data_IF_498980068263
#
_entry.id   IF_498980068263
#
_cell.length_a   1.000
_cell.length_b   1.000
_cell.length_c   1.000
_cell.angle_alpha   90.00
_cell.angle_beta   90.00
_cell.angle_gamma   90.00
#
_symmetry.space_group_name_H-M   'P 1'
#
loop_
_entity.id
_entity.type
_entity.pdbx_description
1 polymer ?
#
# COMPACT_ATOMS: atom_id res chain seq x y z
N UNK A 1 -20.75 -13.34 -6.93
CA UNK A 1 -19.39 -12.76 -6.13
C UNK A 1 -20.14 -14.58 -4.92
N UNK A 2 -19.10 -15.08 -4.88
CA UNK A 2 -19.30 -16.27 -3.78
C UNK A 2 -20.07 -15.32 -2.39
N UNK A 3 -20.83 -16.08 -1.88
CA UNK A 3 -21.40 -15.32 -0.83
C UNK A 3 -20.94 -15.19 0.87
N UNK A 4 -19.83 -14.05 0.73
CA UNK A 4 -19.35 -13.99 2.26
C UNK A 4 -20.15 -13.31 2.55
N UNK A 5 -20.36 -13.65 4.18
CA UNK A 5 -20.92 -13.09 4.95
C UNK A 5 -20.01 -11.96 5.44
N UNK A 6 -20.77 -11.00 5.53
CA UNK A 6 -19.88 -9.47 5.90
C UNK A 6 -20.59 -9.32 7.22
N UNK A 7 -20.04 -8.73 8.05
CA UNK A 7 -20.26 -7.83 9.12
C UNK A 7 -21.09 -6.95 9.26
N UNK A 8 -21.00 -6.27 8.11
CA UNK A 8 -22.19 -5.14 7.60
C UNK A 8 -21.93 -4.41 6.20
N UNK A 9 -22.72 -3.44 5.78
CA UNK A 9 -22.73 -2.76 4.42
C UNK A 9 -20.91 -2.39 4.32
N UNK A 10 -20.12 -1.65 5.39
CA UNK A 10 -19.06 -0.94 4.98
C UNK A 10 -17.51 -2.03 4.95
N UNK A 11 -17.83 -3.46 5.72
CA UNK A 11 -17.21 -4.09 5.47
C UNK A 11 -17.13 -4.77 3.96
N UNK A 12 -18.26 -4.95 3.63
CA UNK A 12 -18.51 -5.26 2.18
C UNK A 12 -17.93 -4.35 1.06
N UNK A 13 -18.43 -3.01 1.37
CA UNK A 13 -17.98 -2.19 0.69
C UNK A 13 -16.13 -1.73 0.95
N UNK A 14 -15.75 -2.32 2.13
CA UNK A 14 -13.98 -2.52 2.01
C UNK A 14 -13.70 -2.94 1.36
N UNK A 15 -14.33 -4.48 0.70
CA UNK A 15 -13.81 -5.79 -0.02
C UNK A 15 -14.13 -5.39 -1.18
N UNK A 16 -14.95 -4.26 -2.05
CA UNK A 16 -15.06 -4.37 -3.09
C UNK A 16 -14.17 -2.87 -3.58
N UNK A 17 -14.14 -2.30 -2.88
CA UNK A 17 -12.66 -1.09 -3.01
C UNK A 17 -11.49 -1.80 -3.13
N UNK A 18 -11.09 -2.78 -1.91
CA UNK A 18 -9.95 -3.52 -2.81
C UNK A 18 -9.62 -3.84 -3.95
N UNK A 19 -10.59 -4.39 -4.56
CA UNK A 19 -10.09 -5.35 -5.85
C UNK A 19 -9.59 -4.62 -6.54
N UNK A 20 -9.45 -3.51 -7.04
CA UNK A 20 -8.89 -2.50 -7.70
C UNK A 20 -7.49 -2.39 -7.44
N UNK A 21 -7.12 -2.04 -6.60
CA UNK A 21 -5.27 -2.16 -6.11
C UNK A 21 -4.79 -3.55 -6.03
N UNK A 22 -5.49 -4.70 -5.68
CA UNK A 22 -5.20 -6.19 -5.22
C UNK A 22 -5.10 -6.70 -6.77
N UNK A 23 -6.12 -6.84 -7.98
CA UNK A 23 -5.70 -6.68 -9.21
C UNK A 23 -4.87 -6.12 -9.87
N UNK A 24 -4.73 -5.01 -9.77
CA UNK A 24 -3.74 -4.56 -10.06
C UNK A 24 -2.17 -4.64 -10.06
N UNK A 25 -1.85 -4.60 -8.49
CA UNK A 25 -0.45 -5.33 -8.17
C UNK A 25 -0.42 -7.00 -8.71
N UNK A 26 -1.48 -7.95 -8.86
CA UNK A 26 -1.26 -8.69 -9.75
C UNK A 26 -1.17 -8.83 -11.09
N UNK A 27 -1.98 -7.77 -11.81
CA UNK A 27 -1.54 -7.66 -13.18
C UNK A 27 -0.13 -7.05 -13.53
N UNK A 28 0.48 -5.93 -12.67
CA UNK A 28 1.53 -5.35 -12.70
C UNK A 28 2.87 -7.06 -12.66
N UNK A 29 2.31 -7.73 -11.20
CA UNK A 29 3.09 -8.67 -11.07
C UNK A 29 3.53 -9.58 -12.64
N UNK A 30 2.49 -9.80 -13.21
CA UNK A 30 2.63 -10.92 -14.18
C UNK A 30 2.76 -10.02 -15.60
N UNK A 31 2.37 -8.89 -15.84
CA UNK A 31 3.49 -8.60 -17.07
C UNK A 31 5.14 -8.41 -16.44
N UNK A 32 5.72 -7.94 -15.23
CA UNK A 32 6.94 -8.08 -14.82
C UNK A 32 7.34 -9.77 -15.56
N UNK A 33 6.57 -10.68 -14.91
CA UNK A 33 6.92 -12.00 -14.89
C UNK A 33 6.83 -12.18 -16.90
N UNK A 34 6.39 -11.58 -17.24
CA UNK A 34 6.17 -12.06 -18.65
C UNK A 34 7.59 -11.26 -19.76
N UNK A 35 8.07 -10.50 -18.88
CA UNK A 35 9.27 -9.79 -19.23
C UNK A 35 10.63 -10.20 -19.02
N UNK A 36 10.09 -11.81 -18.34
CA UNK A 36 11.21 -12.34 -18.28
C UNK A 36 12.09 -11.61 -16.74
N UNK A 37 11.38 -10.68 -15.99
CA UNK A 37 11.42 -10.32 -14.02
C UNK A 37 11.22 -10.94 -13.68
N UNK A 38 11.92 -11.74 -12.67
CA UNK A 38 11.88 -12.72 -11.57
C UNK A 38 11.05 -11.86 -10.25
N UNK A 39 10.04 -11.89 -10.97
CA UNK A 39 8.54 -11.28 -9.88
C UNK A 39 7.99 -12.15 -9.07
N UNK A 40 7.22 -11.97 -7.78
CA UNK A 40 6.54 -12.58 -7.20
C UNK A 40 5.19 -11.63 -6.75
N UNK A 41 4.04 -11.69 -6.67
CA UNK A 41 2.78 -11.05 -5.92
C UNK A 41 2.84 -11.33 -4.48
N UNK A 42 2.94 -10.37 -4.10
CA UNK A 42 3.17 -10.67 -2.04
C UNK A 42 1.45 -10.90 -1.14
N UNK A 43 1.24 -11.40 -0.90
CA UNK A 43 -0.26 -11.11 -0.47
C UNK A 43 -0.39 -10.11 0.48
N UNK A 44 -1.61 -9.41 0.90
CA UNK A 44 -1.63 -8.40 2.23
C UNK A 44 -1.46 -9.44 2.84
N UNK A 45 -0.41 -8.66 4.39
CA UNK A 45 -0.41 -10.02 5.70
C UNK A 45 0.03 -8.81 7.03
N UNK A 46 0.13 -7.52 6.36
CA UNK A 46 0.25 -6.44 7.16
C UNK A 46 -1.22 -6.78 8.53
N UNK A 47 -1.07 -6.64 9.51
CA UNK A 47 -2.13 -6.89 10.69
C UNK A 47 -2.81 -5.22 10.72
N UNK A 48 -3.94 -5.15 10.71
CA UNK A 48 -4.59 -3.86 10.92
C UNK A 48 -5.61 -3.81 11.70
N UNK A 49 -5.73 -2.51 12.32
CA UNK A 49 -7.05 -2.24 13.34
C UNK A 49 -7.93 -1.09 13.14
N UNK A 50 -8.80 -0.69 14.23
CA UNK A 50 -9.72 0.42 13.78
C UNK A 50 -11.07 -0.38 12.97
N UNK A 51 -11.77 0.59 12.25
CA UNK A 51 -12.66 0.11 10.99
C UNK A 51 -12.68 0.57 9.92
N UNK A 52 -13.62 -0.51 9.06
CA UNK A 52 -13.68 -0.28 7.45
C UNK A 52 -13.08 0.27 6.67
N UNK A 53 -12.75 1.54 7.33
CA UNK A 53 -12.77 3.13 6.28
C UNK A 53 -11.77 3.61 6.96
N UNK A 54 -11.11 3.39 8.31
CA UNK A 54 -9.93 3.81 8.92
C UNK A 54 -9.35 2.60 9.47
N UNK A 55 -8.57 2.11 8.86
CA UNK A 55 -7.43 1.52 9.23
C UNK A 55 -6.47 2.02 10.05
N UNK A 56 -5.63 1.07 11.18
CA UNK A 56 -4.49 1.59 11.75
C UNK A 56 -3.60 0.36 12.00
N UNK A 57 -2.29 0.77 11.94
CA UNK A 57 -1.21 -0.45 11.97
C UNK A 57 -1.24 -0.87 12.89
N UNK A 58 -1.36 -2.04 13.32
CA UNK A 58 -0.82 -3.02 14.45
C UNK A 58 0.40 -3.37 14.60
N UNK A 59 1.24 -2.80 15.71
CA UNK A 59 2.52 -3.43 15.80
C UNK A 59 2.90 -4.64 15.51
N UNK A 60 2.02 -5.87 15.57
CA UNK A 60 2.58 -7.06 15.19
C UNK A 60 2.66 -6.95 13.49
N UNK A 61 2.45 -6.42 12.85
CA UNK A 61 2.43 -5.98 11.39
C UNK A 61 4.29 -6.36 11.35
N UNK A 62 5.30 -5.17 12.31
CA UNK A 62 6.25 -5.45 11.80
C UNK A 62 7.20 -6.89 12.66
N UNK A 63 6.24 -7.34 13.38
CA UNK A 63 6.66 -8.71 13.63
C UNK A 63 6.44 -9.60 12.43
N UNK A 64 5.65 -9.74 11.37
CA UNK A 64 5.29 -10.35 10.05
C UNK A 64 6.16 -10.33 9.42
N UNK A 65 6.66 -9.08 9.47
CA UNK A 65 7.27 -8.39 7.64
C UNK A 65 8.93 -8.55 8.08
N UNK A 66 9.10 -8.98 9.87
CA UNK A 66 10.61 -9.58 9.81
C UNK A 66 10.52 -10.78 8.95
N UNK A 67 9.87 -11.70 9.14
CA UNK A 67 9.49 -13.14 8.50
C UNK A 67 9.51 -13.30 6.86
N UNK A 68 9.53 -12.08 6.10
CA UNK A 68 8.89 -11.59 4.97
C UNK A 68 10.39 -12.01 4.35
N UNK A 69 11.18 -13.07 3.82
CA UNK A 69 12.14 -13.67 2.99
C UNK A 69 12.28 -12.33 1.41
N UNK A 70 12.72 -11.97 1.49
CA UNK A 70 13.57 -11.13 0.28
C UNK A 70 14.84 -11.39 -0.61
N UNK A 71 14.91 -11.70 -1.68
CA UNK A 71 16.07 -12.23 -2.40
C UNK A 71 16.68 -11.01 -3.53
N UNK A 72 17.74 -11.11 -3.19
CA UNK A 72 18.45 -9.56 -4.42
C UNK A 72 17.96 -9.68 -5.63
N UNK A 73 17.67 -11.30 -6.48
CA UNK A 73 17.49 -11.34 -7.75
C UNK A 73 15.85 -11.10 -8.02
N UNK A 74 14.78 -10.84 -7.18
CA UNK A 74 13.64 -11.26 -7.14
C UNK A 74 12.82 -9.67 -7.06
N UNK A 75 11.93 -9.36 -7.82
CA UNK A 75 11.08 -7.98 -7.24
C UNK A 75 9.95 -8.72 -6.86
N UNK A 76 9.34 -7.61 -5.48
CA UNK A 76 7.79 -8.12 -4.90
C UNK A 76 7.43 -6.83 -5.18
N UNK A 77 5.78 -7.42 -5.49
CA UNK A 77 4.94 -6.30 -5.78
C UNK A 77 3.96 -6.94 -4.60
N UNK A 78 3.59 -5.88 -4.05
CA UNK A 78 2.42 -5.59 -2.88
C UNK A 78 1.48 -4.81 -2.86
N UNK A 79 0.52 -5.07 -3.14
CA UNK A 79 -0.92 -4.11 -3.07
C UNK A 79 -0.97 -3.08 -1.73
N UNK A 80 -1.16 -1.78 -2.31
CA UNK A 80 -1.42 -0.73 -1.40
C UNK A 80 -2.64 -0.66 -0.94
N UNK A 81 -2.74 0.49 0.23
CA UNK A 81 -4.50 0.89 1.03
C UNK A 81 -5.04 0.25 1.95
N UNK A 82 -4.81 -1.43 2.00
CA UNK A 82 -5.68 -1.67 2.76
C UNK A 82 -4.86 -3.39 3.28
N UNK A 83 -5.44 -4.12 4.40
CA UNK A 83 -5.09 -5.08 5.21
C UNK A 83 -5.80 -5.48 5.54
N UNK A 84 -5.65 -6.39 6.52
CA UNK A 84 -6.35 -7.91 7.28
C UNK A 84 -6.45 -7.36 8.99
N UNK A 85 -7.58 -7.33 9.22
CA UNK A 85 -7.87 -7.37 10.81
C UNK A 85 -7.57 -8.72 11.32
N UNK A 86 -7.40 -8.79 12.47
CA UNK A 86 -6.68 -10.05 13.61
C UNK A 86 -8.21 -10.91 13.31
N UNK A 87 -9.67 -10.11 13.30
CA UNK A 87 -10.73 -11.09 12.67
C UNK A 87 -10.85 -12.09 11.75
N UNK A 88 -9.95 -11.70 10.54
CA UNK A 88 -9.88 -12.08 9.20
C UNK A 88 -10.52 -11.05 8.15
N UNK A 89 -10.85 -9.52 8.55
CA UNK A 89 -11.68 -8.82 8.00
C UNK A 89 -11.07 -7.70 7.06
N UNK A 90 -10.70 -7.56 5.75
CA UNK A 90 -10.66 -6.11 5.17
C UNK A 90 -11.21 -4.92 6.05
N UNK A 91 -9.86 -3.98 5.91
CA UNK A 91 -10.30 -2.79 6.02
C UNK A 91 -9.24 -2.46 5.63
N UNK A 92 -9.43 -0.89 5.38
CA UNK A 92 -9.06 0.23 4.34
C UNK A 92 -8.10 1.39 5.18
N UNK A 93 -7.05 1.96 4.49
CA UNK A 93 -6.46 3.17 5.25
C UNK A 93 -7.89 4.40 4.72
N UNK A 94 -7.41 5.38 5.49
CA UNK A 94 -7.55 6.69 4.91
C UNK A 94 -7.24 7.35 4.03
N UNK A 95 -7.41 8.25 3.44
CA UNK A 95 -6.65 8.53 2.20
C UNK A 95 -5.25 8.98 2.37
N UNK A 96 -4.80 8.76 1.44
CA UNK A 96 -2.93 8.23 1.13
C UNK A 96 -2.77 7.23 1.85
N UNK A 97 -3.80 6.19 1.62
CA UNK A 97 -3.42 4.26 2.14
C UNK A 97 -2.08 3.81 1.48
N UNK A 98 -2.29 3.67 0.02
CA UNK A 98 -1.02 3.63 -0.48
C UNK A 98 0.28 3.78 -0.06
N UNK A 99 0.46 5.25 0.28
CA UNK A 99 1.37 5.67 0.77
C UNK A 99 1.79 5.63 2.20
N UNK A 100 0.75 5.55 2.90
CA UNK A 100 1.20 4.70 4.63
C UNK A 100 1.50 3.20 4.42
N UNK A 101 0.62 2.42 3.15
CA UNK A 101 1.20 1.00 3.14
C UNK A 101 2.99 0.96 2.82
N UNK A 102 3.12 2.18 1.95
CA UNK A 102 4.73 1.87 1.19
C UNK A 102 5.83 2.35 2.55
N UNK A 103 4.87 3.51 3.29
CA UNK A 103 5.90 3.68 4.58
C UNK A 103 5.65 2.61 5.72
N UNK A 104 4.67 2.05 6.19
CA UNK A 104 4.99 0.70 6.63
C UNK A 104 6.09 -0.11 6.24
N UNK A 105 5.93 -0.76 4.75
CA UNK A 105 6.49 -1.86 4.53
C UNK A 105 8.50 -1.09 4.23
N UNK A 106 8.10 0.44 4.00
CA UNK A 106 10.56 0.52 4.26
C UNK A 106 10.20 0.72 5.33
N UNK A 107 9.78 0.79 6.55
CA UNK A 107 9.96 0.72 7.95
C UNK A 107 10.20 -0.91 8.25
N UNK A 108 9.16 -1.60 8.18
CA UNK A 108 9.15 -3.34 8.37
C UNK A 108 10.13 -3.83 7.36
N UNK A 109 10.82 -3.30 6.47
CA UNK A 109 11.78 -4.05 5.57
C UNK A 109 12.88 -3.55 6.10
N UNK A 110 13.50 -2.52 7.27
CA UNK A 110 14.24 -1.56 7.27
C UNK A 110 15.45 -1.33 5.51
N UNK A 111 13.82 -0.61 4.89
CA UNK A 111 14.55 -0.15 3.15
C UNK A 111 14.92 0.90 3.93
N UNK A 112 16.33 1.34 2.89
CA UNK A 112 17.52 2.74 3.17
C UNK A 112 16.90 3.78 2.44
N UNK A 113 15.91 3.10 1.40
CA UNK A 113 14.85 4.39 0.75
C UNK A 113 13.51 3.86 0.70
N UNK A 114 12.99 5.05 0.63
CA UNK A 114 11.45 4.82 0.25
C UNK A 114 10.81 6.21 -0.90
N UNK A 115 10.56 5.88 -2.26
CA UNK A 115 10.22 6.32 -3.31
C UNK A 115 8.80 6.21 -3.09
N UNK A 116 8.29 7.53 -3.54
CA UNK A 116 6.59 7.86 -4.07
C UNK A 116 6.68 7.75 -5.48
N UNK A 117 6.07 7.48 -6.56
CA UNK A 117 5.63 7.77 -7.29
C UNK A 117 4.43 8.39 -7.90
N UNK A 118 4.53 9.70 -8.70
CA UNK A 118 3.10 10.35 -8.50
C UNK A 118 3.32 10.95 -10.34
N UNK A 119 2.20 11.81 -10.29
CA UNK A 119 1.82 12.08 -11.79
C UNK A 119 2.18 13.67 -11.58
N UNK A 120 3.03 14.44 -10.93
CA UNK A 120 3.74 15.24 -10.65
C UNK A 120 5.23 15.06 -10.22
N UNK A 121 6.40 15.96 -10.59
CA UNK A 121 7.73 15.76 -10.22
C UNK A 121 8.24 16.35 -9.16
N UNK A 122 7.28 16.62 -8.56
CA UNK A 122 8.04 17.43 -7.09
C UNK A 122 6.84 18.22 -6.47
N UNK A 123 7.06 17.90 -5.16
CA UNK A 123 6.31 18.70 -3.75
C UNK A 123 6.39 19.55 -4.16
N UNK A 124 5.57 20.90 -4.68
CA UNK A 124 5.62 22.40 -4.89
C UNK A 124 5.34 22.87 -3.80
N UNK A 125 5.83 24.43 -3.80
CA UNK A 125 5.46 25.19 -2.85
C UNK A 125 4.14 25.88 -2.47
N UNK A 126 3.27 25.38 -3.62
CA UNK A 126 1.62 25.86 -3.72
C UNK A 126 1.04 24.83 -4.80
N UNK A 127 -0.02 24.83 -4.72
CA UNK A 127 -1.00 23.92 -5.72
C UNK A 127 -0.56 24.38 -7.44
N UNK A 128 0.47 23.39 -8.00
CA UNK A 128 0.77 23.51 -9.42
C UNK A 128 -0.67 23.75 -10.30
N UNK A 129 -1.66 23.55 -9.78
CA UNK A 129 -3.41 23.65 -10.62
C UNK A 129 -3.53 24.84 -10.27
N UNK A 130 -3.34 25.85 -9.33
CA UNK A 130 -3.91 26.84 -9.05
C UNK A 130 -2.78 28.53 -9.17
N UNK A 131 -1.69 28.26 -8.68
CA UNK A 131 -0.78 29.19 -8.50
C UNK A 131 -0.09 28.98 -9.89
N UNK A 132 0.14 29.57 -10.66
CA UNK A 132 1.09 29.16 -11.71
C UNK A 132 2.78 29.05 -11.36
N UNK A 133 3.44 28.13 -12.03
CA UNK A 133 5.24 28.06 -11.97
C UNK A 133 5.50 28.08 -10.57
N UNK A 134 4.37 27.31 -9.55
CA UNK A 134 5.34 27.17 -8.27
C UNK A 134 6.79 26.76 -8.08
N UNK A 135 7.37 27.07 -7.03
CA UNK A 135 8.74 26.69 -7.03
C UNK A 135 8.83 25.19 -6.48
N UNK A 136 9.38 24.48 -6.59
CA UNK A 136 9.57 23.10 -6.32
C UNK A 136 10.32 23.10 -5.08
N UNK A 137 10.21 21.88 -4.17
CA UNK A 137 10.76 21.74 -2.91
C UNK A 137 11.76 21.24 -2.80
N UNK A 138 13.41 21.13 -3.43
CA UNK A 138 14.02 20.12 -3.06
C UNK A 138 14.15 19.15 -1.93
N UNK A 139 14.39 19.49 -0.93
CA UNK A 139 14.33 18.90 0.70
C UNK A 139 13.32 19.51 1.50
N UNK A 140 12.95 18.39 2.17
CA UNK A 140 12.04 18.78 3.48
C UNK A 140 12.30 17.75 4.67
N UNK A 141 12.10 18.19 5.87
CA UNK A 141 12.60 17.23 6.87
C UNK A 141 11.39 16.72 7.76
N UNK A 142 11.03 15.35 8.09
CA UNK A 142 9.97 15.24 8.95
C UNK A 142 9.73 16.42 10.16
N UNK A 143 8.53 16.24 11.11
CA UNK A 143 8.76 16.60 11.95
C UNK A 143 8.90 15.98 13.24
#
# INVERSE_FOLDING_TARGET
>A
MPQLDYPNADYRMANLKVHGERLNAILIAKILQHQGIKTRFLQPGLIVTGTPNNAEVNPETYVNLKRVKLNDDERVIFSGFYDITPSGHIATFSRGGSDITGAVLARGLNAALYENFTDVDAIFSANPHIIDQPKPIKKMTYI
#
